data_IF_992115856871
#
_entry.id   IF_992115856871
#
_cell.length_a   1.000
_cell.length_b   1.000
_cell.length_c   1.000
_cell.angle_alpha   90.00
_cell.angle_beta   90.00
_cell.angle_gamma   90.00
#
_symmetry.space_group_name_H-M   'P 1'
#
loop_
_entity.id
_entity.type
_entity.pdbx_description
1 polymer ?
#
# COMPACT_ATOMS: atom_id res chain seq x y z
N UNK A 1 6.57 -4.52 -18.33
CA UNK A 1 6.48 -3.08 -17.48
C UNK A 1 6.39 -4.04 -16.32
N UNK A 2 7.43 -4.34 -15.61
CA UNK A 2 7.34 -5.02 -14.39
C UNK A 2 7.30 -3.95 -13.26
N UNK A 3 6.13 -3.86 -12.76
CA UNK A 3 6.11 -2.62 -11.50
C UNK A 3 6.58 -3.52 -10.25
N UNK A 4 7.89 -2.85 -9.86
CA UNK A 4 8.20 -2.70 -8.41
C UNK A 4 8.09 -2.11 -7.43
N UNK A 5 7.75 -2.74 -6.19
CA UNK A 5 7.35 -2.27 -5.17
C UNK A 5 8.51 -1.83 -4.67
N UNK A 6 8.30 -0.41 -4.27
CA UNK A 6 9.87 0.37 -3.68
C UNK A 6 9.47 0.19 -2.08
N UNK A 7 8.27 0.80 -1.80
CA UNK A 7 8.19 0.84 0.16
C UNK A 7 6.86 1.23 0.41
N UNK A 8 6.54 0.91 1.38
CA UNK A 8 5.32 1.83 2.26
C UNK A 8 5.42 3.05 2.98
N UNK A 9 5.12 4.30 2.18
CA UNK A 9 5.90 5.23 2.69
C UNK A 9 4.65 5.97 3.95
N UNK A 10 3.23 5.44 4.09
CA UNK A 10 2.04 6.27 4.73
C UNK A 10 1.13 5.08 5.41
N UNK A 11 0.54 4.77 6.62
CA UNK A 11 -0.17 4.02 6.89
C UNK A 11 -1.87 5.28 7.27
N UNK A 12 -2.89 4.88 6.96
CA UNK A 12 -3.88 5.48 7.29
C UNK A 12 -5.19 4.98 7.61
N UNK A 13 -5.94 4.80 8.77
CA UNK A 13 -7.11 3.91 8.84
C UNK A 13 -8.20 4.92 8.46
N UNK A 14 -9.48 4.39 7.84
CA UNK A 14 -10.46 5.01 7.25
C UNK A 14 -11.72 5.05 7.60
N UNK A 15 -12.66 5.21 8.58
CA UNK A 15 -13.92 4.70 9.02
C UNK A 15 -15.33 4.51 7.60
N UNK A 16 -15.92 3.43 7.44
CA UNK A 16 -16.77 3.47 6.51
C UNK A 16 -17.69 2.48 7.12
N UNK A 17 -19.07 2.96 7.37
CA UNK A 17 -20.32 2.39 7.95
C UNK A 17 -20.11 1.41 9.43
N UNK A 18 -19.41 2.77 10.08
CA UNK A 18 -18.81 1.79 11.25
C UNK A 18 -17.56 0.75 11.15
N UNK A 19 -17.25 0.39 10.13
CA UNK A 19 -16.21 -0.67 9.90
C UNK A 19 -14.77 0.11 9.84
N UNK A 20 -13.48 -0.04 9.88
CA UNK A 20 -12.01 0.48 9.95
C UNK A 20 -11.92 -0.34 8.72
N UNK A 21 -11.30 0.43 7.72
CA UNK A 21 -10.67 0.07 6.58
C UNK A 21 -9.11 0.89 6.71
N UNK A 22 -7.84 -0.33 6.92
CA UNK A 22 -6.61 0.43 7.14
C UNK A 22 -6.04 0.06 5.60
N UNK A 23 -5.45 1.39 5.30
CA UNK A 23 -5.45 1.59 4.17
C UNK A 23 -3.25 2.12 4.18
N UNK A 24 -3.01 1.53 3.32
CA UNK A 24 -1.40 1.64 3.23
C UNK A 24 -0.78 2.59 2.05
N UNK A 25 -0.30 3.50 2.05
CA UNK A 25 0.72 4.65 0.65
C UNK A 25 1.45 3.91 0.81
N UNK A 26 1.55 2.96 -0.81
CA UNK A 26 2.50 2.28 -1.63
C UNK A 26 3.24 3.30 -2.73
N UNK A 27 4.57 2.88 -2.63
CA UNK A 27 5.60 3.27 -3.87
C UNK A 27 5.81 2.45 -4.80
N UNK A 28 5.60 2.47 -6.09
CA UNK A 28 5.89 1.66 -6.96
C UNK A 28 6.94 2.23 -8.12
N UNK A 29 8.00 1.92 -8.20
CA UNK A 29 9.46 1.63 -9.37
C UNK A 29 8.97 0.95 -10.18
N UNK A 30 9.08 1.98 -11.41
CA UNK A 30 9.01 1.79 -12.58
C UNK A 30 8.96 3.17 -13.51
N UNK A 31 7.99 3.09 -15.02
CA UNK A 31 8.48 3.84 -15.85
C UNK A 31 7.73 5.08 -16.08
N UNK A 32 7.06 5.63 -14.84
CA UNK A 32 6.52 6.69 -14.05
C UNK A 32 7.01 7.01 -13.44
N UNK A 33 7.38 8.45 -13.32
CA UNK A 33 8.30 9.09 -11.67
C UNK A 33 7.28 8.71 -10.81
N UNK A 34 7.35 8.03 -10.03
CA UNK A 34 7.09 7.30 -8.24
C UNK A 34 5.47 7.28 -8.45
N UNK A 35 4.92 6.22 -8.98
CA UNK A 35 3.42 6.40 -8.76
C UNK A 35 3.51 5.95 -7.48
N UNK A 36 2.79 6.85 -6.68
CA UNK A 36 2.09 6.19 -5.80
C UNK A 36 0.63 6.11 -5.01
N UNK A 37 0.00 5.23 -5.00
CA UNK A 37 -1.03 4.39 -4.89
C UNK A 37 -1.50 4.46 -3.12
N UNK A 38 -2.95 4.12 -3.07
CA UNK A 38 -3.13 3.71 -1.40
C UNK A 38 -3.96 2.56 -1.72
N UNK A 39 -3.42 1.44 -1.39
CA UNK A 39 -3.93 0.24 -1.44
C UNK A 39 -4.18 -0.65 -0.07
N UNK A 40 -5.15 -1.29 -0.04
CA UNK A 40 -5.98 -1.58 1.53
C UNK A 40 -4.32 -2.71 1.81
N UNK A 41 -4.34 -2.44 3.58
CA UNK A 41 -3.43 -3.06 4.02
C UNK A 41 -3.70 -5.12 4.39
N UNK A 42 -4.76 -4.75 4.54
CA UNK A 42 -5.17 -6.67 4.25
C UNK A 42 -4.86 -7.41 2.85
N UNK A 43 -4.94 -6.51 1.74
CA UNK A 43 -4.64 -6.91 0.49
C UNK A 43 -2.61 -6.82 0.39
N UNK A 44 -2.32 -6.13 0.71
CA UNK A 44 -0.94 -5.58 0.84
C UNK A 44 -0.25 -7.05 1.46
N UNK A 45 -0.96 -7.30 2.88
CA UNK A 45 -0.42 -8.31 3.83
C UNK A 45 -0.32 -9.84 2.90
N UNK A 46 -1.89 -9.97 2.46
CA UNK A 46 -1.54 -11.11 1.24
C UNK A 46 -0.68 -11.27 0.10
N UNK A 47 -0.65 -10.08 -0.36
CA UNK A 47 0.48 -10.00 -1.90
C UNK A 47 1.73 -9.94 -1.54
N UNK A 48 1.88 -8.95 -0.16
CA UNK A 48 3.57 -8.55 -0.30
C UNK A 48 3.54 -8.27 1.19
N UNK A 49 3.34 -9.70 2.12
CA UNK A 49 3.70 -9.86 3.76
C UNK A 49 4.99 -9.17 4.24
N UNK A 50 6.04 -9.18 3.90
CA UNK A 50 7.34 -8.86 3.64
C UNK A 50 7.45 -7.27 3.22
N UNK A 51 6.24 -6.62 2.97
CA UNK A 51 6.47 -4.70 3.21
C UNK A 51 5.99 -4.27 4.01
N UNK A 52 5.03 -4.96 5.16
CA UNK A 52 4.32 -4.21 5.92
C UNK A 52 4.86 -4.74 7.07
N UNK A 53 6.68 -4.44 7.56
CA UNK A 53 6.88 -4.41 8.50
C UNK A 53 6.93 -3.20 9.83
N UNK A 54 5.87 -2.54 9.90
CA UNK A 54 5.91 -1.14 10.65
C UNK A 54 5.42 -1.87 12.11
#
# INVERSE_FOLDING_TARGET
>A
METTLVGVEDRRVKQHKGKEIPLVKVIWGGAIPESVTWELEEKMKESYPDLLIF
#
